data_IF_343579795029
#
_entry.id   IF_343579795029
#
_cell.length_a   1.000
_cell.length_b   1.000
_cell.length_c   1.000
_cell.angle_alpha   90.00
_cell.angle_beta   90.00
_cell.angle_gamma   90.00
#
_symmetry.space_group_name_H-M   'P 1'
#
loop_
_entity.id
_entity.type
_entity.pdbx_description
1 polymer ?
#
# COMPACT_ATOMS: atom_id res chain seq x y z
N UNK A 1 27.10 -21.79 12.09
CA UNK A 1 27.62 -22.12 10.09
C UNK A 1 27.67 -20.57 9.50
N UNK A 2 28.16 -20.71 7.72
CA UNK A 2 27.87 -19.40 7.41
C UNK A 2 26.45 -18.47 7.76
N UNK A 3 26.48 -17.18 7.96
CA UNK A 3 25.65 -16.27 8.53
C UNK A 3 24.57 -16.79 6.80
N UNK A 4 24.74 -16.55 5.67
CA UNK A 4 24.34 -16.56 4.19
C UNK A 4 23.03 -17.73 4.23
N UNK A 5 24.30 -19.04 4.64
CA UNK A 5 23.43 -20.33 4.53
C UNK A 5 22.37 -19.99 5.41
N UNK A 6 22.66 -20.08 6.84
CA UNK A 6 21.62 -20.20 7.91
C UNK A 6 20.21 -19.06 7.63
N UNK A 7 20.94 -18.20 6.98
CA UNK A 7 19.57 -17.09 6.48
C UNK A 7 19.03 -18.32 5.15
N UNK A 8 19.62 -18.59 4.60
CA UNK A 8 18.83 -19.65 3.50
C UNK A 8 18.02 -20.74 3.92
N UNK A 9 18.50 -21.49 4.65
CA UNK A 9 18.03 -22.76 5.56
C UNK A 9 16.49 -21.74 6.57
N UNK A 10 16.76 -20.86 6.95
CA UNK A 10 15.36 -20.17 7.73
C UNK A 10 14.34 -19.86 6.21
N UNK A 11 15.01 -19.29 5.68
CA UNK A 11 13.78 -19.08 4.54
C UNK A 11 13.35 -20.08 3.83
N UNK A 12 14.06 -20.98 3.83
CA UNK A 12 13.33 -22.66 3.45
C UNK A 12 11.92 -22.98 4.58
N UNK A 13 12.54 -22.82 5.63
CA UNK A 13 11.58 -23.45 6.87
C UNK A 13 10.47 -22.41 6.72
N UNK A 14 10.54 -20.93 6.88
CA UNK A 14 9.74 -20.21 6.44
C UNK A 14 8.32 -20.10 5.64
N UNK A 15 9.13 -20.89 4.59
CA UNK A 15 7.87 -21.27 2.90
C UNK A 15 7.78 -22.33 3.10
N UNK A 16 8.60 -23.41 3.64
CA UNK A 16 7.66 -24.91 4.34
C UNK A 16 6.69 -24.87 4.95
N UNK A 17 6.88 -23.72 6.40
CA UNK A 17 5.83 -23.72 7.64
C UNK A 17 4.63 -23.25 6.20
N UNK A 18 4.72 -21.84 5.93
CA UNK A 18 3.32 -21.21 5.39
C UNK A 18 2.93 -22.15 4.08
N UNK A 19 3.64 -23.01 3.21
CA UNK A 19 2.79 -23.54 2.15
C UNK A 19 2.58 -24.88 2.63
N UNK A 20 3.29 -25.35 3.25
CA UNK A 20 3.05 -27.04 3.52
C UNK A 20 2.24 -27.15 4.92
N UNK A 21 2.84 -26.28 5.97
CA UNK A 21 1.94 -26.70 7.58
C UNK A 21 0.44 -25.29 7.32
N UNK A 22 0.21 -24.53 6.44
CA UNK A 22 -0.08 -23.52 6.20
C UNK A 22 -0.16 -22.66 7.65
N UNK A 23 0.91 -22.63 8.36
CA UNK A 23 0.96 -21.69 9.10
C UNK A 23 1.12 -20.00 8.62
N UNK A 24 -0.12 -19.28 9.32
CA UNK A 24 -0.06 -17.86 9.28
C UNK A 24 1.43 -17.30 8.95
N UNK A 25 1.31 -16.22 8.43
CA UNK A 25 3.06 -15.79 7.79
C UNK A 25 4.08 -15.33 9.27
N UNK A 26 2.95 -14.72 10.35
CA UNK A 26 3.58 -14.17 11.71
C UNK A 26 4.10 -14.94 11.85
N UNK A 27 3.84 -16.19 12.85
CA UNK A 27 4.74 -16.74 13.61
C UNK A 27 5.47 -17.71 12.77
N UNK A 28 5.47 -17.99 11.69
CA UNK A 28 6.37 -18.13 10.83
C UNK A 28 7.82 -17.06 10.33
N UNK A 29 7.74 -15.97 10.38
CA UNK A 29 8.66 -15.33 9.97
C UNK A 29 9.15 -15.21 12.07
N UNK A 30 8.70 -15.10 12.92
CA UNK A 30 9.40 -15.30 13.96
C UNK A 30 9.97 -16.52 14.54
N UNK A 31 9.59 -18.14 13.76
CA UNK A 31 10.55 -18.86 14.02
C UNK A 31 11.69 -19.22 13.27
N UNK A 32 11.44 -18.29 11.94
CA UNK A 32 12.47 -18.56 10.85
C UNK A 32 13.96 -17.39 11.44
N UNK A 33 13.38 -15.98 12.34
CA UNK A 33 13.97 -15.34 12.55
C UNK A 33 15.01 -16.10 14.26
N UNK A 34 13.87 -16.53 15.14
CA UNK A 34 15.20 -17.51 15.80
C UNK A 34 16.12 -18.32 15.17
N UNK A 35 15.69 -19.14 14.47
CA UNK A 35 15.99 -20.51 13.62
C UNK A 35 17.91 -19.78 13.33
N UNK A 36 17.77 -18.51 12.23
CA UNK A 36 18.57 -17.77 11.72
C UNK A 36 19.88 -17.33 12.52
N UNK A 37 19.11 -17.07 14.19
CA UNK A 37 19.81 -16.35 14.92
C UNK A 37 20.68 -17.54 15.16
N UNK A 38 20.28 -18.88 15.74
CA UNK A 38 20.82 -19.56 16.41
C UNK A 38 21.90 -20.44 15.53
N UNK A 39 21.22 -21.00 14.17
CA UNK A 39 22.20 -21.18 13.37
C UNK A 39 23.41 -20.72 12.63
N UNK A 40 23.38 -19.41 13.06
CA UNK A 40 24.37 -17.62 12.92
C UNK A 40 25.02 -18.06 14.63
N UNK A 41 24.76 -18.46 15.34
CA UNK A 41 25.65 -18.93 16.18
C UNK A 41 25.65 -17.60 17.31
N UNK A 42 24.48 -16.81 17.23
CA UNK A 42 24.04 -16.41 18.49
C UNK A 42 23.12 -16.72 19.46
N UNK A 43 23.58 -16.82 20.78
CA UNK A 43 23.59 -17.66 22.15
C UNK A 43 21.59 -17.45 22.07
N UNK A 44 21.14 -18.58 22.49
CA UNK A 44 19.92 -18.60 22.46
C UNK A 44 19.01 -17.36 23.44
N UNK A 45 19.64 -16.76 24.90
CA UNK A 45 18.88 -15.78 24.98
C UNK A 45 18.85 -14.19 24.33
N UNK A 46 20.16 -14.52 23.75
CA UNK A 46 20.22 -13.26 23.03
C UNK A 46 19.59 -13.09 21.78
N UNK A 47 19.20 -14.44 21.02
CA UNK A 47 18.12 -14.35 19.96
C UNK A 47 16.94 -13.79 19.93
N UNK A 48 16.20 -14.20 21.18
CA UNK A 48 15.28 -13.85 21.68
C UNK A 48 15.26 -11.68 21.51
N UNK A 49 16.10 -11.96 22.67
CA UNK A 49 15.99 -10.12 22.80
C UNK A 49 16.21 -9.65 21.49
N UNK A 50 16.91 -10.08 20.30
CA UNK A 50 17.10 -9.41 19.22
C UNK A 50 15.99 -9.31 18.67
N UNK A 51 14.93 -10.72 18.74
CA UNK A 51 13.83 -10.52 17.65
C UNK A 51 13.44 -9.70 18.25
N UNK A 52 12.76 -9.54 19.68
CA UNK A 52 11.53 -9.14 20.40
C UNK A 52 12.02 -7.27 20.48
N UNK A 53 13.27 -7.08 20.23
CA UNK A 53 13.67 -5.88 20.01
C UNK A 53 13.42 -5.60 18.84
N UNK A 54 13.75 -6.13 17.81
CA UNK A 54 13.70 -6.04 16.38
C UNK A 54 11.80 -5.57 15.92
N UNK A 55 11.06 -6.43 16.56
CA UNK A 55 9.47 -6.82 16.50
C UNK A 55 9.52 -5.01 17.75
N UNK A 56 9.45 -5.16 18.35
CA UNK A 56 9.08 -3.81 19.16
C UNK A 56 9.26 -2.11 19.03
N UNK A 57 10.59 -2.51 18.41
CA UNK A 57 11.37 -1.48 17.75
C UNK A 57 9.93 -0.84 16.47
N UNK A 58 9.80 -1.82 15.32
CA UNK A 58 8.99 -1.85 14.23
C UNK A 58 7.37 -1.40 14.43
N UNK A 59 6.91 -2.14 15.84
CA UNK A 59 5.94 -1.13 16.72
C UNK A 59 5.73 -0.33 17.27
N UNK A 60 6.65 0.26 17.77
CA UNK A 60 6.93 1.56 18.29
C UNK A 60 6.73 2.96 16.91
N UNK A 61 7.65 2.36 16.23
CA UNK A 61 7.52 3.70 15.05
C UNK A 61 6.16 3.32 14.15
N UNK A 62 5.62 2.54 13.59
CA UNK A 62 4.41 2.77 12.87
C UNK A 62 2.99 1.89 13.26
N UNK A 63 3.58 0.83 14.09
CA UNK A 63 2.61 0.30 14.38
C UNK A 63 0.78 1.25 14.44
N UNK A 64 0.78 2.52 14.98
CA UNK A 64 -0.04 3.25 15.38
C UNK A 64 -0.35 3.53 13.83
N UNK A 65 0.67 4.28 12.97
CA UNK A 65 0.33 4.54 11.91
C UNK A 65 -0.69 3.72 11.08
N UNK A 66 -0.29 2.19 10.90
CA UNK A 66 -1.24 1.25 10.38
C UNK A 66 -2.58 1.15 10.45
N UNK A 67 -2.99 1.68 12.27
CA UNK A 67 -4.01 1.65 13.01
C UNK A 67 -5.04 2.20 12.39
N UNK A 68 -4.60 3.84 12.05
CA UNK A 68 -5.15 4.70 11.92
C UNK A 68 -5.52 5.09 10.38
N UNK A 69 -4.50 4.19 9.91
CA UNK A 69 -4.65 3.85 7.87
C UNK A 69 -5.59 3.36 8.18
N UNK A 70 -5.76 1.90 8.89
CA UNK A 70 -6.90 0.94 8.33
C UNK A 70 -8.12 1.93 8.62
N UNK A 71 -8.35 2.28 9.66
CA UNK A 71 -9.33 2.84 9.89
C UNK A 71 -9.72 3.83 9.33
N UNK A 72 -8.82 5.23 8.85
CA UNK A 72 -9.16 5.84 7.40
C UNK A 72 -10.18 5.31 6.37
N UNK A 73 -9.08 3.93 5.92
CA UNK A 73 -9.53 3.48 5.15
C UNK A 73 -10.83 2.69 4.72
N UNK A 74 -11.18 2.47 5.71
CA UNK A 74 -12.92 1.82 6.03
C UNK A 74 -14.18 2.68 6.14
N UNK A 75 -13.11 4.11 6.67
CA UNK A 75 -14.13 5.58 6.49
C UNK A 75 -14.36 5.75 4.93
N UNK A 76 -13.54 5.75 4.33
CA UNK A 76 -13.23 5.89 3.13
C UNK A 76 -14.12 4.62 1.99
N UNK A 77 -13.98 3.61 2.53
CA UNK A 77 -14.55 2.49 1.85
C UNK A 77 -15.90 2.83 1.67
N UNK A 78 -16.62 2.96 3.12
CA UNK A 78 -17.75 2.01 3.56
C UNK A 78 -19.04 3.96 3.57
N UNK A 79 -18.30 4.68 3.34
CA UNK A 79 -18.72 6.45 2.99
C UNK A 79 -18.92 6.34 1.52
N UNK A 80 -18.46 5.42 0.26
CA UNK A 80 -18.33 5.90 -0.80
C UNK A 80 -17.37 6.86 -0.98
N UNK A 81 -16.45 7.15 -0.53
CA UNK A 81 -15.52 8.52 -1.11
C UNK A 81 -14.53 7.82 -1.98
N UNK A 82 -14.33 7.00 -1.88
CA UNK A 82 -13.14 5.91 -3.03
C UNK A 82 -14.11 5.92 -4.30
N UNK A 83 -15.37 5.61 -4.55
CA UNK A 83 -15.99 5.76 -5.62
C UNK A 83 -16.37 6.90 -6.40
N UNK A 84 -16.51 8.07 -5.48
CA UNK A 84 -16.89 9.72 -5.80
C UNK A 84 -15.46 9.87 -6.19
N UNK A 85 -14.01 10.00 -5.56
CA UNK A 85 -13.08 10.06 -6.26
C UNK A 85 -12.68 8.89 -7.70
N UNK A 86 -12.99 8.37 -7.93
CA UNK A 86 -13.31 7.14 -9.01
C UNK A 86 -14.39 7.76 -10.03
N UNK A 87 -15.42 8.17 -10.10
CA UNK A 87 -15.94 9.21 -10.49
C UNK A 87 -15.64 10.47 -11.19
N UNK A 88 -15.03 11.24 -10.10
CA UNK A 88 -14.13 12.34 -10.16
C UNK A 88 -13.15 12.08 -11.26
N UNK A 89 -12.51 11.57 -11.40
CA UNK A 89 -11.46 10.94 -12.13
C UNK A 89 -11.68 10.41 -13.71
N UNK A 90 -12.83 9.73 -12.93
CA UNK A 90 -13.61 9.68 -14.92
C UNK A 90 -14.35 10.83 -15.37
N UNK A 91 -14.86 11.93 -15.11
CA UNK A 91 -15.47 13.10 -15.16
C UNK A 91 -13.88 13.79 -16.26
N UNK A 92 -12.83 13.59 -15.31
CA UNK A 92 -11.33 14.08 -16.20
C UNK A 92 -11.00 13.30 -17.11
N UNK A 93 -10.73 12.38 -17.05
CA UNK A 93 -10.01 11.31 -17.95
C UNK A 93 -11.09 10.95 -19.10
N UNK A 94 -11.88 10.80 -19.14
CA UNK A 94 -13.67 9.79 -19.74
C UNK A 94 -13.35 8.54 -19.86
N UNK A 95 -14.48 8.04 -20.44
CA UNK A 95 -14.74 6.52 -20.19
C UNK A 95 -14.22 6.13 -21.34
N UNK A 96 -13.92 6.68 -22.57
CA UNK A 96 -13.17 6.12 -23.39
C UNK A 96 -11.42 5.87 -23.01
N UNK A 97 -10.74 6.02 -22.19
CA UNK A 97 -9.87 5.63 -21.44
C UNK A 97 -10.39 4.89 -19.68
N UNK A 98 -11.55 4.14 -19.76
CA UNK A 98 -11.93 3.56 -18.39
C UNK A 98 -10.44 2.33 -17.86
N UNK A 99 -10.00 1.71 -18.18
CA UNK A 99 -8.61 1.60 -18.48
C UNK A 99 -7.80 2.25 -16.89
N UNK A 100 -7.78 3.41 -17.45
CA UNK A 100 -6.16 4.87 -17.14
C UNK A 100 -7.03 4.95 -15.52
N UNK A 101 -8.90 5.24 -15.76
CA UNK A 101 -9.34 5.47 -14.76
C UNK A 101 -9.58 4.75 -13.27
N UNK A 102 -9.47 4.03 -14.04
CA UNK A 102 -9.46 2.44 -12.71
C UNK A 102 -7.82 2.67 -12.23
N UNK A 103 -6.97 2.51 -12.86
CA UNK A 103 -5.67 2.56 -12.38
C UNK A 103 -5.12 4.10 -11.98
N UNK A 104 -5.57 5.43 -12.10
CA UNK A 104 -5.67 6.57 -11.59
C UNK A 104 -6.02 6.41 -10.10
N UNK A 105 -7.42 5.81 -10.21
CA UNK A 105 -8.15 5.70 -8.73
C UNK A 105 -7.27 4.83 -7.76
N UNK A 106 -7.59 3.39 -8.46
CA UNK A 106 -6.37 3.20 -7.97
C UNK A 106 -4.82 3.67 -6.89
N UNK A 107 -4.24 4.30 -7.64
CA UNK A 107 -3.31 5.08 -7.72
C UNK A 107 -3.28 6.29 -6.69
N UNK A 108 -4.75 7.12 -6.59
CA UNK A 108 -4.87 7.80 -5.42
C UNK A 108 -5.23 7.44 -4.34
N UNK A 109 -5.79 6.10 -4.63
CA UNK A 109 -7.00 5.53 -3.22
C UNK A 109 -6.11 4.59 -2.08
N UNK A 110 -4.94 4.17 -2.79
CA UNK A 110 -4.12 3.16 -2.35
C UNK A 110 -2.70 3.59 -1.41
N UNK A 111 -2.83 4.90 -1.51
CA UNK A 111 -1.84 5.87 -0.45
C UNK A 111 -2.43 5.93 0.97
N UNK A 112 -3.53 5.69 1.08
CA UNK A 112 -3.95 5.29 2.47
C UNK A 112 -4.70 4.12 2.64
N UNK A 113 -5.37 3.63 1.50
CA UNK A 113 -5.93 2.34 1.67
C UNK A 113 -5.35 0.96 1.23
N UNK A 114 -5.69 0.13 2.23
CA UNK A 114 -4.77 -1.18 1.73
C UNK A 114 -4.85 -1.65 0.22
N UNK A 115 -4.21 -2.29 -0.49
CA UNK A 115 -4.03 -2.34 -1.55
C UNK A 115 -5.50 -3.76 -1.99
N UNK A 116 -5.27 -4.58 -1.03
CA UNK A 116 -6.89 -5.79 -0.90
C UNK A 116 -7.82 -5.12 -1.04
N UNK A 117 -7.97 -4.45 0.08
CA UNK A 117 -9.80 -3.70 0.40
C UNK A 117 -9.68 -2.81 -0.84
N UNK A 118 -8.94 -2.15 -1.45
CA UNK A 118 -8.95 -0.75 -2.19
C UNK A 118 -9.12 -1.54 -3.68
N UNK A 119 -8.41 -2.82 -3.72
CA UNK A 119 -9.20 -3.48 -4.75
C UNK A 119 -10.27 -4.57 -5.05
N UNK A 120 -11.15 -4.76 -3.87
CA UNK A 120 -11.95 -5.25 -3.26
C UNK A 120 -13.15 -4.33 -3.69
N UNK A 121 -13.38 -3.24 -3.07
CA UNK A 121 -14.23 -2.05 -3.52
C UNK A 121 -13.69 -1.84 -4.82
N UNK A 122 -12.82 -1.33 -5.67
CA UNK A 122 -12.89 -0.91 -7.10
C UNK A 122 -12.92 -2.14 -8.02
N UNK A 123 -13.01 -3.22 -7.64
CA UNK A 123 -13.15 -4.06 -8.32
C UNK A 123 -14.80 -4.44 -8.80
N UNK A 124 -15.58 -4.25 -7.74
CA UNK A 124 -16.97 -3.33 -8.02
C UNK A 124 -17.42 -2.54 -9.56
N UNK A 125 -16.63 -1.17 -9.47
CA UNK A 125 -16.30 -0.68 -10.24
C UNK A 125 -15.47 -1.08 -11.47
N UNK A 126 -14.68 -2.08 -11.43
CA UNK A 126 -13.79 -2.54 -12.65
C UNK A 126 -15.20 -3.31 -13.48
N UNK A 127 -15.90 -4.10 -12.71
CA UNK A 127 -16.76 -5.51 -12.85
C UNK A 127 -17.67 -4.01 -14.12
N UNK A 128 -18.09 -2.93 -13.88
CA UNK A 128 -19.16 -2.13 -14.20
C UNK A 128 -18.34 -1.82 -15.34
N UNK A 129 -17.43 -1.48 -15.38
CA UNK A 129 -16.42 -0.45 -16.76
C UNK A 129 -16.28 -1.92 -17.28
N UNK A 130 -16.13 -2.97 -16.95
CA UNK A 130 -15.77 -4.00 -18.70
C UNK A 130 -17.13 -4.80 -18.96
N UNK A 131 -18.21 -4.75 -18.53
CA UNK A 131 -19.90 -5.33 -18.71
C UNK A 131 -20.35 -4.12 -19.87
N UNK A 132 -20.03 -2.91 -18.90
CA UNK A 132 -20.33 -1.58 -19.93
C UNK A 132 -19.86 -1.34 -21.38
N UNK A 133 -17.85 -1.35 -21.24
CA UNK A 133 -17.35 -0.82 -22.40
C UNK A 133 -16.61 -2.18 -23.24
N UNK A 134 -16.96 -3.42 -23.29
CA UNK A 134 -16.74 -4.38 -23.25
C UNK A 134 -15.36 -5.37 -23.35
N UNK A 135 -14.49 -4.07 -22.15
CA UNK A 135 -13.17 -4.15 -22.48
C UNK A 135 -12.61 -5.12 -21.37
N UNK A 136 -12.01 -6.49 -21.36
CA UNK A 136 -11.46 -7.37 -20.54
C UNK A 136 -11.09 -6.92 -19.54
N UNK A 137 -11.40 -7.81 -18.23
CA UNK A 137 -11.29 -7.79 -16.79
C UNK A 137 -9.82 -7.76 -16.77
N UNK A 138 -9.24 -8.54 -17.30
CA UNK A 138 -8.09 -8.82 -17.03
C UNK A 138 -6.86 -7.81 -17.67
N UNK A 139 -7.34 -7.05 -18.52
CA UNK A 139 -6.56 -5.51 -18.44
C UNK A 139 -7.11 -4.21 -17.71
N UNK A 140 -8.31 -4.04 -17.29
CA UNK A 140 -9.12 -3.79 -16.57
C UNK A 140 -8.13 -3.32 -14.71
N UNK A 141 -8.59 -4.81 -14.58
CA UNK A 141 -7.83 -5.13 -13.54
C UNK A 141 -6.93 -5.41 -12.83
N UNK A 142 -6.07 -5.78 -13.80
CA UNK A 142 -4.43 -5.51 -13.84
C UNK A 142 -4.28 -4.27 -13.90
N UNK A 143 -5.07 -3.41 -14.30
CA UNK A 143 -3.88 -2.10 -14.48
C UNK A 143 -4.73 -1.08 -12.71
N UNK A 144 -5.79 -1.73 -12.59
CA UNK A 144 -6.18 -1.14 -11.40
C UNK A 144 -5.42 -2.06 -10.41
N UNK A 145 -4.98 -3.53 -10.20
CA UNK A 145 -4.33 -3.69 -9.65
C UNK A 145 -3.02 -2.94 -9.16
N UNK A 146 -2.11 -2.26 -10.57
CA UNK A 146 -1.04 -2.33 -10.30
C UNK A 146 -0.93 -0.46 -10.18
N UNK A 147 -1.77 0.07 -10.24
CA UNK A 147 -2.53 1.89 -9.59
C UNK A 147 -2.35 1.30 -8.47
N UNK A 148 -3.22 0.49 -7.53
CA UNK A 148 -3.21 0.35 -5.96
C UNK A 148 -1.57 -0.22 -5.70
N UNK A 149 -0.88 -0.87 -6.30
CA UNK A 149 0.32 -1.68 -6.11
C UNK A 149 1.43 -0.49 -5.53
N UNK A 150 1.32 -0.03 -6.82
CA UNK A 150 2.53 0.92 -7.24
C UNK A 150 2.43 2.08 -6.05
N UNK A 151 1.76 2.46 -5.49
CA UNK A 151 1.56 4.03 -4.56
C UNK A 151 1.59 3.37 -3.07
N UNK A 152 1.34 1.97 -3.30
CA UNK A 152 1.32 1.39 -1.88
C UNK A 152 2.66 1.16 -1.58
N UNK A 153 3.14 0.79 -2.40
CA UNK A 153 4.83 0.65 -1.98
C UNK A 153 5.99 1.17 -2.40
N UNK A 154 5.40 2.47 -2.69
CA UNK A 154 6.34 3.51 -2.88
C UNK A 154 5.86 5.01 -2.21
N UNK A 155 5.01 5.12 -1.80
CA UNK A 155 4.49 6.63 -1.18
C UNK A 155 3.84 6.46 -0.12
N UNK A 156 4.78 6.89 1.05
CA UNK A 156 4.15 6.62 2.98
C UNK A 156 2.85 7.91 2.31
N UNK A 157 2.19 7.41 3.63
CA UNK A 157 2.19 6.76 4.89
C UNK A 157 2.11 5.57 4.88
N UNK A 158 1.81 4.73 3.95
CA UNK A 158 1.89 3.29 3.87
C UNK A 158 3.11 2.67 4.78
N UNK A 159 2.36 0.92 5.23
CA UNK A 159 3.47 0.79 6.39
C UNK A 159 4.67 0.89 5.68
N UNK A 160 4.92 -0.07 5.21
CA UNK A 160 6.65 -0.28 4.01
C UNK A 160 6.90 0.69 3.74
N UNK A 161 6.83 1.83 2.97
CA UNK A 161 7.65 2.89 2.75
C UNK A 161 7.56 3.78 4.09
N UNK A 162 7.38 3.81 5.38
CA UNK A 162 7.38 4.19 6.33
C UNK A 162 8.34 3.58 6.81
N UNK A 163 8.57 2.02 7.29
CA UNK A 163 9.16 1.75 7.85
C UNK A 163 10.81 1.37 7.23
N UNK A 164 10.94 1.77 5.81
CA UNK A 164 11.81 2.09 5.34
C UNK A 164 12.32 3.17 5.70
N UNK A 165 11.81 3.85 5.88
CA UNK A 165 12.46 5.23 6.04
C UNK A 165 12.68 5.40 7.86
N UNK A 166 12.11 5.08 8.49
CA UNK A 166 12.19 4.59 10.17
C UNK A 166 13.37 4.17 10.21
N UNK A 167 13.51 2.51 9.56
CA UNK A 167 15.07 1.73 9.89
C UNK A 167 16.26 2.84 8.81
N UNK A 168 16.18 3.42 7.90
CA UNK A 168 17.32 4.37 7.30
C UNK A 168 17.78 5.60 8.58
N UNK A 169 16.69 6.09 9.38
CA UNK A 169 17.08 7.14 10.11
C UNK A 169 17.39 6.46 11.11
N UNK A 170 17.21 4.95 11.72
CA UNK A 170 17.81 5.20 12.76
C UNK A 170 19.13 4.10 12.72
N UNK A 171 19.70 4.15 11.46
CA UNK A 171 20.79 3.70 10.69
C UNK A 171 21.88 5.41 10.87
N UNK A 172 21.14 6.22 11.53
CA UNK A 172 21.68 7.56 11.18
C UNK A 172 21.81 8.49 9.63
N UNK A 173 20.90 7.63 9.13
CA UNK A 173 21.16 7.91 7.07
C UNK A 173 19.55 9.45 7.24
N UNK A 174 20.04 10.36 7.47
CA UNK A 174 18.91 11.31 7.33
C UNK A 174 17.63 11.80 6.38
N UNK A 175 17.41 10.28 6.12
CA UNK A 175 16.14 10.36 5.09
C UNK A 175 14.54 11.07 5.17
N UNK A 176 14.42 12.20 5.15
CA UNK A 176 13.44 12.92 4.93
C UNK A 176 12.51 12.64 4.22
N UNK A 177 11.34 12.38 4.87
CA UNK A 177 10.33 11.57 4.92
C UNK A 177 8.93 12.51 4.04
N UNK A 178 9.13 13.42 3.71
CA UNK A 178 8.21 14.55 2.66
C UNK A 178 8.94 14.31 1.04
N UNK A 179 10.67 14.40 1.43
CA UNK A 179 11.13 14.15 0.05
C UNK A 179 11.21 12.34 -0.53
N UNK A 180 10.95 11.60 0.52
CA UNK A 180 10.80 10.49 0.04
C UNK A 180 9.25 10.03 -0.64
N UNK A 181 8.34 11.08 -0.19
CA UNK A 181 7.10 11.03 -0.46
C UNK A 181 7.24 11.91 -2.01
N UNK A 182 8.35 12.89 -2.02
CA UNK A 182 8.00 13.24 -3.32
C UNK A 182 8.81 12.29 -4.43
N UNK A 183 9.72 11.81 -3.95
CA UNK A 183 10.70 10.52 -4.70
C UNK A 183 10.08 9.76 -5.41
N UNK A 184 9.53 9.04 -4.15
CA UNK A 184 8.18 7.83 -4.32
C UNK A 184 6.99 8.00 -5.80
N UNK A 185 6.44 9.36 -5.27
CA UNK A 185 5.77 9.88 -6.46
C UNK A 185 5.60 9.83 -7.71
N UNK A 186 7.25 10.40 -7.77
CA UNK A 186 7.85 10.78 -9.35
C UNK A 186 8.31 9.50 -9.89
N UNK A 187 8.95 8.54 -8.75
CA UNK A 187 9.21 7.24 -9.61
C UNK A 187 8.08 6.28 -9.84
N UNK A 188 6.56 6.71 -9.15
CA UNK A 188 5.74 5.43 -9.24
C UNK A 188 4.90 6.30 -10.57
N UNK A 189 5.35 7.30 -11.38
CA UNK A 189 4.70 7.85 -12.79
C UNK A 189 4.91 7.40 -14.07
N UNK A 190 6.43 6.66 -14.29
CA UNK A 190 6.95 6.16 -15.32
C UNK A 190 5.97 4.63 -15.22
N UNK A 191 6.36 3.90 -13.74
CA UNK A 191 5.77 2.35 -13.41
C UNK A 191 4.47 2.43 -13.91
N UNK A 192 3.64 3.80 -13.66
CA UNK A 192 2.30 3.67 -13.65
C UNK A 192 1.98 3.43 -15.21
N UNK A 193 2.70 4.44 -16.01
CA UNK A 193 2.80 4.23 -17.66
C UNK A 193 3.01 3.09 -18.42
N UNK A 194 4.35 2.23 -17.43
CA UNK A 194 4.66 0.71 -18.16
C UNK A 194 3.06 -0.01 -17.85
N UNK A 195 3.12 -0.15 -17.04
CA UNK A 195 1.64 -1.09 -16.20
C UNK A 195 0.54 -0.50 -17.47
N UNK A 196 0.13 0.53 -17.50
CA UNK A 196 -0.82 0.44 -18.66
C UNK A 196 -0.88 -0.10 -19.99
N UNK A 197 0.68 -0.13 -20.70
CA UNK A 197 1.38 -0.71 -21.33
C UNK A 197 1.22 -1.69 -21.51
N UNK A 198 1.81 -2.57 -20.58
CA UNK A 198 1.19 -3.93 -20.19
C UNK A 198 0.19 -4.55 -19.97
N UNK A 199 -0.64 -3.91 -19.43
CA UNK A 199 -2.01 -4.88 -18.84
C UNK A 199 -3.05 -4.50 -20.07
N UNK A 200 -3.00 -3.38 -21.19
CA UNK A 200 -3.51 -3.34 -22.51
C UNK A 200 -2.53 -4.37 -23.13
N UNK A 201 -1.53 -4.65 -23.70
CA UNK A 201 -1.63 -5.61 -24.68
C UNK A 201 -2.08 -7.16 -23.57
N UNK A 202 -1.73 -7.38 -22.62
CA UNK A 202 -2.71 -8.38 -21.72
C UNK A 202 -4.27 -8.43 -22.45
N UNK A 203 -4.98 -7.35 -22.02
CA UNK A 203 -6.36 -7.16 -22.16
C UNK A 203 -6.48 -7.31 -23.68
N UNK A 204 -5.71 -7.26 -24.62
CA UNK A 204 -5.86 -7.91 -25.50
C UNK A 204 -6.14 -9.06 -26.29
N UNK A 205 -4.98 -9.77 -25.32
CA UNK A 205 -4.64 -11.20 -26.31
C UNK A 205 -5.62 -11.93 -25.17
N UNK A 206 -5.87 -11.40 -24.16
CA UNK A 206 -7.44 -12.34 -23.61
C UNK A 206 -8.90 -11.35 -23.34
N UNK A 207 -9.59 -11.15 -24.97
CA UNK A 207 -10.63 -10.34 -24.85
C UNK A 207 -11.38 -10.53 -24.44
N UNK A 208 -11.83 -12.75 -24.21
CA UNK A 208 -13.14 -13.20 -24.33
C UNK A 208 -12.93 -13.23 -22.72
N UNK A 209 -12.39 -12.80 -21.96
CA UNK A 209 -12.40 -12.36 -20.29
C UNK A 209 -13.30 -11.14 -19.94
N UNK A 210 -14.42 -11.38 -20.09
CA UNK A 210 -15.49 -9.92 -20.27
C UNK A 210 -16.53 -10.40 -18.95
N UNK A 211 -16.57 -9.50 -18.09
CA UNK A 211 -17.93 -9.83 -16.93
C UNK A 211 -18.67 -10.34 -17.95
N UNK A 212 -19.67 -11.44 -17.93
CA UNK A 212 -20.90 -11.46 -18.63
C UNK A 212 -21.92 -10.69 -18.11
N UNK A 213 -22.77 -10.75 -19.64
CA UNK A 213 -23.68 -9.57 -19.24
C UNK A 213 -25.16 -9.69 -18.55
N UNK A 214 -25.40 -11.22 -18.18
CA UNK A 214 -26.30 -11.01 -17.46
C UNK A 214 -25.99 -10.39 -15.97
N UNK A 215 -26.87 -9.82 -15.66
CA UNK A 215 -26.92 -8.73 -14.85
C UNK A 215 -27.82 -9.55 -13.61
N UNK A 216 -26.82 -9.64 -12.55
CA UNK A 216 -27.52 -9.99 -10.90
C UNK A 216 -28.11 -9.08 -10.57
N UNK A 217 -29.41 -8.97 -11.13
CA UNK A 217 -30.06 -7.48 -10.93
C UNK A 217 -30.68 -7.60 -8.93
N UNK A 218 -30.53 -8.42 -8.38
CA UNK A 218 -30.55 -8.54 -6.86
C UNK A 218 -29.52 -8.03 -6.14
N UNK A 219 -28.14 -7.50 -6.93
CA UNK A 219 -27.67 -6.80 -6.35
C UNK A 219 -27.40 -5.11 -6.34
N UNK A 220 -28.42 -4.46 -7.38
CA UNK A 220 -28.71 -3.07 -7.63
C UNK A 220 -30.02 -2.69 -6.83
N UNK A 221 -30.18 -1.72 -6.72
CA UNK A 221 -31.25 -1.03 -6.30
C UNK A 221 -32.01 -0.41 -7.57
N UNK A 222 -33.60 -0.24 -7.43
CA UNK A 222 -34.45 0.16 -8.44
C UNK A 222 -33.95 1.08 -9.19
N UNK A 223 -33.38 2.27 -8.26
CA UNK A 223 -32.97 3.49 -9.19
C UNK A 223 -31.98 2.87 -10.28
N UNK A 224 -30.43 2.28 -9.56
CA UNK A 224 -29.70 1.93 -10.73
C UNK A 224 -29.90 0.74 -11.97
N UNK A 225 -30.99 -0.13 -11.41
CA UNK A 225 -32.04 -0.63 -12.38
C UNK A 225 -32.68 -0.10 -14.20
N UNK A 226 -32.95 1.29 -13.59
CA UNK A 226 -33.59 1.98 -14.44
C UNK A 226 -32.11 2.59 -15.28
N UNK A 227 -31.47 3.22 -14.57
CA UNK A 227 -30.04 3.44 -15.33
C UNK A 227 -29.46 2.62 -16.61
N UNK A 228 -29.08 1.09 -15.88
CA UNK A 228 -29.07 -0.08 -16.59
C UNK A 228 -29.43 -0.06 -17.89
N UNK A 229 -31.03 -0.06 -17.77
CA UNK A 229 -31.88 -0.59 -18.50
C UNK A 229 -31.58 0.50 -20.15
N UNK A 230 -31.65 2.31 -19.33
CA UNK A 230 -31.06 2.96 -20.48
C UNK A 230 -30.31 2.55 -21.01
N UNK A 231 -28.50 2.60 -20.48
CA UNK A 231 -27.79 2.40 -20.91
C UNK A 231 -28.07 0.81 -22.06
N UNK A 232 -28.19 -0.21 -21.48
CA UNK A 232 -28.49 -1.24 -22.02
C UNK A 232 -29.32 -0.97 -23.66
N UNK A 233 -30.40 -0.34 -23.68
CA UNK A 233 -31.14 0.39 -24.82
C UNK A 233 -30.23 1.78 -25.67
N UNK A 234 -29.62 2.09 -25.18
CA UNK A 234 -28.63 3.32 -25.85
C UNK A 234 -26.78 2.09 -26.55
N UNK A 235 -26.73 1.54 -25.62
CA UNK A 235 -26.20 0.08 -26.37
C UNK A 235 -26.90 -1.01 -27.44
N UNK A 236 -27.96 -0.70 -27.14
CA UNK A 236 -28.59 -1.56 -28.42
C UNK A 236 -29.07 -0.40 -29.90
N UNK A 237 -28.92 0.54 -29.54
CA UNK A 237 -28.97 1.99 -30.65
C UNK A 237 -27.54 2.01 -31.23
N UNK A 238 -26.62 1.68 -31.07
CA UNK A 238 -25.65 1.63 -31.58
C UNK A 238 -24.42 3.06 -30.67
N UNK A 239 -25.12 3.45 -29.81
CA UNK A 239 -24.53 4.33 -29.59
C UNK A 239 -23.53 3.98 -28.57
N UNK A 240 -21.95 4.97 -28.79
CA UNK A 240 -21.09 5.02 -27.22
C UNK A 240 -21.84 5.27 -25.89
N UNK A 241 -21.42 4.92 -25.13
CA UNK A 241 -21.21 5.38 -23.86
C UNK A 241 -20.80 6.80 -23.97
N UNK A 242 -21.33 7.57 -22.87
CA UNK A 242 -20.74 8.70 -22.53
C UNK A 242 -20.47 8.84 -20.67
N UNK A 243 -19.72 10.15 -20.32
CA UNK A 243 -19.24 10.14 -18.87
C UNK A 243 -20.80 9.66 -18.20
N UNK A 244 -21.74 10.60 -18.39
CA UNK A 244 -22.77 10.55 -18.18
C UNK A 244 -23.38 9.74 -17.72
N UNK A 245 -23.57 8.34 -18.61
CA UNK A 245 -24.32 7.25 -18.15
C UNK A 245 -23.27 6.52 -17.49
N UNK A 246 -21.97 6.83 -17.23
CA UNK A 246 -21.70 5.96 -15.71
C UNK A 246 -21.89 6.75 -14.39
N UNK A 247 -21.85 8.04 -14.52
CA UNK A 247 -22.25 8.88 -13.77
C UNK A 247 -23.83 8.96 -13.02
N UNK A 248 -24.44 8.58 -14.34
CA UNK A 248 -25.93 8.47 -13.47
C UNK A 248 -26.27 7.15 -12.91
N UNK A 249 -25.44 6.18 -13.50
CA UNK A 249 -25.16 4.65 -12.53
C UNK A 249 -24.98 4.70 -11.12
N UNK A 250 -23.53 5.43 -11.09
CA UNK A 250 -23.18 5.49 -9.59
C UNK A 250 -23.29 6.52 -8.79
N UNK A 251 -24.64 7.44 -8.87
CA UNK A 251 -24.57 8.77 -8.62
C UNK A 251 -26.13 8.47 -7.64
N UNK A 252 -26.62 7.02 -7.97
CA UNK A 252 -27.76 6.87 -7.61
C UNK A 252 -27.51 6.45 -5.57
N UNK A 253 -26.61 6.06 -5.74
CA UNK A 253 -25.41 5.83 -4.39
C UNK A 253 -25.41 7.67 -3.84
N UNK A 254 -25.81 7.70 -2.60
CA UNK A 254 -25.44 8.89 -1.79
C UNK A 254 -23.79 8.96 -1.99
N UNK A 255 -23.26 9.62 -2.45
CA UNK A 255 -21.88 10.02 -2.24
C UNK A 255 -21.17 11.02 -1.58
N UNK A 256 -20.51 11.22 -0.71
CA UNK A 256 -20.15 12.45 -0.85
C UNK A 256 -19.25 13.11 -1.51
N UNK A 257 -19.29 14.09 -1.37
CA UNK A 257 -18.67 16.04 -2.70
C UNK A 257 -16.93 15.40 -2.27
N UNK A 258 -16.67 15.57 -3.82
CA UNK A 258 -15.60 15.30 -4.36
C UNK A 258 -14.26 15.50 -3.60
N UNK A 259 -14.46 16.80 -2.93
CA UNK A 259 -13.69 18.29 -2.38
C UNK A 259 -13.23 17.42 -0.80
N UNK A 260 -14.50 16.85 -0.46
CA UNK A 260 -14.23 16.72 1.20
C UNK A 260 -13.42 15.08 0.87
N UNK A 261 -13.74 13.71 0.06
CA UNK A 261 -13.36 12.45 -0.44
C UNK A 261 -11.64 13.02 -0.63
N UNK A 262 -11.23 13.87 -1.68
CA UNK A 262 -10.09 14.05 -1.86
C UNK A 262 -9.21 14.75 -0.73
N UNK A 263 -9.82 15.73 -0.33
CA UNK A 263 -9.48 16.61 1.30
C UNK A 263 -8.66 15.23 2.25
N UNK A 264 -9.45 14.57 2.36
CA UNK A 264 -9.23 13.44 3.77
C UNK A 264 -8.14 12.40 3.05
N UNK A 265 -8.37 12.20 1.89
CA UNK A 265 -7.22 11.43 1.58
C UNK A 265 -5.69 12.13 1.30
N UNK A 266 -5.77 12.99 0.99
CA UNK A 266 -4.54 13.68 0.69
C UNK A 266 -3.85 14.70 1.84
N UNK A 267 -5.18 14.65 2.91
CA UNK A 267 -4.57 15.72 4.44
C UNK A 267 -3.50 15.16 5.40
N UNK A 268 -3.22 13.67 4.78
CA UNK A 268 -1.97 13.00 5.98
C UNK A 268 -0.52 13.80 5.11
N UNK A 269 -0.74 13.62 3.92
CA UNK A 269 0.37 13.73 3.10
C UNK A 269 1.11 14.91 2.94
N UNK A 270 -0.42 16.08 2.50
CA UNK A 270 -0.48 17.85 2.86
C UNK A 270 0.89 17.73 3.91
N UNK A 271 0.10 17.94 4.83
CA UNK A 271 0.53 18.10 6.41
C UNK A 271 2.02 17.52 6.60
N UNK A 272 2.30 16.38 6.41
CA UNK A 272 4.16 15.94 5.97
C UNK A 272 4.73 16.57 5.08
N UNK A 273 4.49 16.84 4.47
CA UNK A 273 4.80 17.49 3.58
C UNK A 273 5.11 19.23 3.68
N UNK A 274 4.18 19.54 4.71
CA UNK A 274 4.80 21.03 4.96
C UNK A 274 5.65 20.78 5.88
N UNK A 275 5.54 19.58 7.35
CA UNK A 275 6.68 19.36 8.06
C UNK A 275 8.17 20.12 7.47
N UNK A 276 8.11 18.90 6.08
CA UNK A 276 9.23 18.71 5.47
C UNK A 276 9.50 20.05 4.63
N UNK A 277 9.00 21.24 4.49
CA UNK A 277 9.25 22.05 4.01
C UNK A 277 9.91 23.20 5.05
N UNK A 278 9.32 23.46 6.16
CA UNK A 278 9.28 23.87 7.06
C UNK A 278 10.63 23.82 8.24
N UNK A 279 11.12 22.32 8.28
CA UNK A 279 12.18 21.03 8.96
C UNK A 279 13.08 22.07 8.79
N UNK A 280 13.33 21.94 7.11
CA UNK A 280 14.23 22.63 6.30
C UNK A 280 14.75 23.62 6.61
N UNK A 281 13.99 24.75 6.77
CA UNK A 281 14.09 26.33 6.73
C UNK A 281 14.45 26.28 8.29
N UNK A 282 14.74 27.56 8.12
CA UNK A 282 15.13 28.54 9.76
C UNK A 282 13.91 29.10 10.46
N UNK A 283 13.01 28.60 9.93
CA UNK A 283 11.34 28.62 10.58
C UNK A 283 11.40 27.69 11.53
N UNK A 284 11.89 26.57 11.77
CA UNK A 284 11.72 25.27 12.82
C UNK A 284 12.07 26.07 13.97
N UNK A 285 12.90 26.98 14.24
CA UNK A 285 13.01 27.30 15.37
C UNK A 285 12.15 28.19 16.11
N UNK A 286 11.03 28.69 15.27
CA UNK A 286 9.95 29.94 15.67
C UNK A 286 8.57 28.85 15.72
N UNK A 287 7.72 29.68 17.08
CA UNK A 287 6.55 28.64 17.89
C UNK A 287 6.19 28.17 16.59
N UNK A 288 5.57 28.51 15.23
CA UNK A 288 4.59 28.82 14.02
C UNK A 288 5.16 27.49 13.39
N UNK A 289 6.65 27.06 13.23
CA UNK A 289 7.32 26.31 13.18
C UNK A 289 7.65 24.70 13.56
N UNK A 290 6.94 24.68 15.26
CA UNK A 290 6.44 23.94 16.15
C UNK A 290 5.62 23.36 15.76
N UNK A 291 4.51 24.31 15.93
CA UNK A 291 3.26 23.99 15.59
C UNK A 291 3.56 22.80 14.29
N UNK A 292 3.73 23.42 12.59
CA UNK A 292 3.94 22.73 11.51
C UNK A 292 4.18 21.67 11.80
N UNK A 293 5.27 21.42 12.74
CA UNK A 293 6.14 19.78 12.75
C UNK A 293 5.44 19.49 13.35
N UNK A 294 4.89 19.31 14.64
CA UNK A 294 4.09 18.97 15.42
C UNK A 294 2.81 17.74 14.01
N UNK A 295 2.17 19.27 13.66
CA UNK A 295 0.89 18.78 12.72
C UNK A 295 1.41 17.48 11.59
N UNK A 296 2.89 17.90 11.14
CA UNK A 296 3.13 16.89 10.17
C UNK A 296 3.88 15.85 10.12
N UNK A 297 4.06 15.36 11.69
CA UNK A 297 4.42 14.11 12.49
C UNK A 297 3.10 13.10 11.86
N UNK A 298 3.58 11.85 10.94
CA UNK A 298 2.60 10.47 10.94
C UNK A 298 1.35 10.85 11.20
N UNK A 299 1.73 10.53 12.92
CA UNK A 299 0.52 9.91 13.56
C UNK A 299 0.16 10.93 13.76
N UNK A 300 0.09 12.02 13.94
CA UNK A 300 -1.19 13.31 13.75
C UNK A 300 -1.70 13.54 12.81
N UNK A 301 -0.61 13.39 11.90
CA UNK A 301 -1.44 14.05 10.35
C UNK A 301 -2.32 12.77 9.99
N UNK A 302 -2.66 11.31 10.46
CA UNK A 302 -2.94 10.64 10.07
C UNK A 302 -4.32 10.74 10.97
N UNK A 303 -4.07 10.94 12.28
CA UNK A 303 -5.58 11.00 13.69
C UNK A 303 -6.10 12.37 13.02
N UNK A 304 -5.64 13.55 12.28
CA UNK A 304 -6.23 14.38 12.38
C UNK A 304 -7.27 13.62 11.15
N UNK A 305 -6.74 13.27 10.13
CA UNK A 305 -7.50 12.65 9.02
C UNK A 305 -8.69 11.68 9.22
N UNK A 306 -8.27 10.75 10.10
CA UNK A 306 -9.43 10.01 10.59
C UNK A 306 -10.21 10.64 11.55
N UNK A 307 -10.09 11.71 12.33
CA UNK A 307 -10.87 12.50 12.74
C UNK A 307 -11.97 13.21 11.99
N UNK A 308 -11.20 13.60 10.94
CA UNK A 308 -12.35 13.91 9.63
C UNK A 308 -13.02 13.08 9.07
N UNK A 309 -12.72 11.83 8.41
CA UNK A 309 -13.37 10.96 8.52
C UNK A 309 -14.56 10.29 9.15
N UNK A 310 -14.26 10.37 10.58
CA UNK A 310 -15.31 9.95 11.38
C UNK A 310 -16.02 11.22 11.75
N UNK A 311 -15.70 12.25 11.61
CA UNK A 311 -17.18 13.38 11.85
C UNK A 311 -17.83 13.78 10.61
N UNK A 312 -17.25 13.65 9.17
CA UNK A 312 -17.55 14.30 8.22
C UNK A 312 -18.21 13.09 7.38
N UNK A 313 -17.24 11.85 6.95
CA UNK A 313 -17.81 11.05 5.96
C UNK A 313 -18.83 9.94 6.99
N UNK A 314 -18.65 9.86 8.09
CA UNK A 314 -20.03 8.91 8.93
C UNK A 314 -20.81 10.20 9.88
N UNK A 315 -21.07 11.05 9.65
CA UNK A 315 -21.85 11.87 10.06
C UNK A 315 -23.35 11.43 10.28
N UNK A 316 -23.53 10.68 9.30
CA UNK A 316 -25.03 10.91 9.35
C UNK A 316 -25.18 9.09 9.90
N UNK A 317 -24.53 8.47 10.23
CA UNK A 317 -23.83 7.43 10.89
C UNK A 317 -24.25 7.05 12.27
N UNK A 318 -25.15 5.59 13.00
CA UNK A 318 -24.83 6.07 14.51
C UNK A 318 -23.69 5.24 15.02
N UNK A 319 -23.48 5.80 16.33
CA UNK A 319 -22.05 5.68 16.90
C UNK A 319 -21.65 4.28 17.19
N UNK A 320 -22.85 3.35 17.07
CA UNK A 320 -22.61 1.77 17.42
C UNK A 320 -22.05 1.33 15.95
N UNK A 321 -22.86 1.63 15.09
CA UNK A 321 -21.93 1.63 13.52
C UNK A 321 -20.28 2.07 13.32
N UNK A 322 -20.46 3.51 13.77
CA UNK A 322 -18.97 3.77 13.45
C UNK A 322 -18.08 3.24 14.39
N UNK A 323 -18.27 2.55 15.83
CA UNK A 323 -17.51 1.92 16.55
C UNK A 323 -17.12 0.78 16.08
N UNK A 324 -18.15 0.03 15.09
CA UNK A 324 -18.19 -1.10 14.54
C UNK A 324 -17.28 -1.23 13.30
N UNK A 325 -17.32 -0.18 12.65
CA UNK A 325 -16.67 -0.03 11.34
C UNK A 325 -14.86 0.22 11.68
N UNK A 326 -14.72 0.61 13.11
CA UNK A 326 -13.53 1.11 13.36
C UNK A 326 -13.10 -0.30 14.05
N UNK A 327 -13.62 -0.81 14.23
CA UNK A 327 -13.28 -2.79 14.83
C UNK A 327 -13.46 -3.41 13.96
N UNK A 328 -13.56 -3.60 13.13
CA UNK A 328 -13.73 -4.55 11.44
C UNK A 328 -12.38 -3.72 11.19
N UNK A 329 -12.00 -2.38 11.23
CA UNK A 329 -10.41 -1.70 10.64
C UNK A 329 -9.60 -2.50 11.08
N UNK A 330 -9.74 -2.91 12.79
CA UNK A 330 -8.85 -3.09 13.54
C UNK A 330 -8.29 -4.56 13.31
N UNK A 331 -9.01 -5.41 12.77
CA UNK A 331 -9.24 -7.15 12.40
C UNK A 331 -8.80 -6.95 10.98
N UNK A 332 -8.72 -6.22 10.50
CA UNK A 332 -8.00 -6.04 9.13
C UNK A 332 -5.95 -5.33 9.12
N UNK A 333 -5.90 -4.51 10.38
CA UNK A 333 -5.31 -4.06 10.54
C UNK A 333 -4.01 -5.15 11.69
N UNK A 334 -4.63 -6.31 12.07
CA UNK A 334 -4.03 -6.86 12.96
C UNK A 334 -2.99 -7.27 12.12
N UNK A 335 -3.31 -8.64 11.25
CA UNK A 335 -2.29 -9.38 10.50
C UNK A 335 -1.52 -8.70 9.92
N UNK A 336 -1.49 -7.22 9.55
CA UNK A 336 -0.35 -6.33 8.91
C UNK A 336 0.21 -5.65 9.42
N UNK A 337 -0.27 -5.25 10.89
CA UNK A 337 0.76 -4.75 12.27
C UNK A 337 1.51 -6.15 12.55
N UNK A 338 1.60 -6.85 12.28
CA UNK A 338 2.51 -8.45 13.02
C UNK A 338 2.73 -9.06 12.23
N UNK A 339 2.69 -9.24 10.68
CA UNK A 339 3.68 -9.36 9.93
C UNK A 339 4.60 -8.32 9.50
N UNK A 340 4.21 -6.81 9.71
CA UNK A 340 4.71 -5.76 9.78
C UNK A 340 6.60 -5.92 10.54
N UNK A 341 5.69 -5.99 12.09
CA UNK A 341 6.84 -6.11 12.90
C UNK A 341 7.73 -7.49 12.89
N UNK A 342 7.28 -8.42 12.50
CA UNK A 342 7.65 -9.57 12.59
C UNK A 342 9.28 -9.66 11.20
N UNK A 343 8.59 -8.66 10.38
CA UNK A 343 9.45 -8.31 9.54
C UNK A 343 10.85 -7.71 9.71
N UNK A 344 10.57 -6.56 10.40
CA UNK A 344 11.29 -5.92 11.50
C UNK A 344 12.12 -6.61 12.60
N UNK A 345 11.63 -7.82 13.44
CA UNK A 345 12.40 -8.71 13.66
C UNK A 345 13.70 -9.90 13.18
N UNK A 346 13.34 -10.06 12.00
CA UNK A 346 14.17 -10.82 10.72
C UNK A 346 14.81 -9.76 10.51
N UNK A 347 14.64 -8.96 10.31
CA UNK A 347 15.15 -7.77 9.63
C UNK A 347 16.64 -7.66 10.92
N UNK A 348 16.26 -7.82 11.92
CA UNK A 348 17.25 -7.15 13.09
C UNK A 348 18.50 -8.61 13.50
N UNK A 349 17.29 -9.83 13.18
CA UNK A 349 18.39 -10.71 13.43
C UNK A 349 19.22 -11.10 12.12
N UNK A 350 19.05 -10.61 11.01
CA UNK A 350 19.64 -10.77 9.75
C UNK A 350 20.65 -9.64 10.10
N UNK A 351 20.50 -8.71 10.34
CA UNK A 351 21.99 -7.54 10.84
C UNK A 351 22.51 -8.04 11.99
N UNK A 352 22.03 -8.55 12.96
CA UNK A 352 22.86 -8.85 13.87
C UNK A 352 23.60 -10.07 13.38
N UNK A 353 23.27 -10.60 12.94
CA UNK A 353 24.73 -12.24 12.34
C UNK A 353 25.38 -12.03 10.99
N UNK A 354 24.98 -10.71 10.55
CA UNK A 354 26.10 -10.07 9.45
C UNK A 354 25.99 -10.62 8.18
N UNK A 355 24.64 -11.65 7.91
CA UNK A 355 24.53 -12.25 6.62
C UNK A 355 24.55 -10.90 6.13
N UNK A 356 23.77 -10.18 5.92
CA UNK A 356 23.53 -8.85 5.45
C UNK A 356 24.68 -8.45 4.81
N UNK A 357 25.57 -8.30 5.35
CA UNK A 357 26.95 -7.50 4.81
C UNK A 357 28.05 -8.55 3.92
N UNK A 358 27.60 -9.91 4.24
CA UNK A 358 28.16 -11.24 3.47
C UNK A 358 27.77 -11.22 2.20
N UNK A 359 25.97 -10.92 1.86
CA UNK A 359 25.51 -10.99 0.36
C UNK A 359 25.98 -9.26 -0.02
N UNK A 360 25.88 -8.45 0.27
CA UNK A 360 25.94 -7.31 -0.10
C UNK A 360 27.21 -6.85 -0.88
N UNK A 361 28.72 -7.69 -0.09
CA UNK A 361 30.01 -7.81 -0.44
C UNK A 361 29.59 -8.72 -1.57
N UNK A 362 28.90 -9.87 -1.70
CA UNK A 362 29.54 -10.58 -3.07
C UNK A 362 28.60 -10.10 -4.26
N UNK A 363 27.75 -9.56 -3.55
CA UNK A 363 26.83 -8.96 -5.08
C UNK A 363 27.91 -8.30 -6.04
N UNK A 364 28.23 -7.05 -5.16
CA UNK A 364 29.84 -6.41 -5.42
C UNK A 364 30.73 -6.98 -6.58
N UNK A 365 31.23 -7.99 -5.69
CA UNK A 365 32.34 -9.05 -6.09
C UNK A 365 32.31 -9.13 -7.37
N UNK A 366 30.94 -9.46 -7.61
CA UNK A 366 30.46 -10.09 -9.52
C UNK A 366 30.22 -9.22 -9.83
N UNK A 367 30.93 -8.01 -9.65
CA UNK A 367 30.72 -6.84 -10.86
C UNK A 367 29.18 -6.28 -10.78
N UNK A 368 28.49 -6.38 -9.93
CA UNK A 368 26.95 -5.55 -10.15
C UNK A 368 26.86 -4.37 -10.03
N UNK A 369 26.71 -3.51 -10.64
CA UNK A 369 26.53 -1.86 -9.73
C UNK A 369 25.74 -1.92 -8.59
N UNK A 370 26.46 -1.20 -7.69
CA UNK A 370 26.31 -1.00 -6.26
C UNK A 370 24.31 -1.02 -6.12
N UNK A 371 24.01 0.38 -7.15
CA UNK A 371 22.66 1.11 -7.47
C UNK A 371 21.74 -0.23 -7.36
N UNK A 372 22.25 -1.51 -8.31
CA UNK A 372 20.96 -2.60 -8.26
C UNK A 372 20.97 -3.78 -6.95
N UNK A 373 21.76 -3.06 -5.75
CA UNK A 373 21.91 -4.23 -4.81
C UNK A 373 20.53 -3.84 -4.20
N UNK A 374 20.33 -3.15 -4.32
CA UNK A 374 18.67 -2.81 -2.86
C UNK A 374 17.60 -3.77 -4.01
N UNK A 375 17.59 -3.68 -5.39
CA UNK A 375 16.05 -4.07 -6.70
C UNK A 375 16.63 -5.17 -5.84
N UNK A 376 17.74 -5.99 -6.03
CA UNK A 376 18.21 -7.38 -6.39
C UNK A 376 17.70 -8.27 -4.50
N UNK A 377 18.72 -7.57 -3.64
CA UNK A 377 18.15 -7.89 -2.31
C UNK A 377 16.58 -7.74 -2.01
N UNK A 378 16.05 -6.70 -2.43
CA UNK A 378 14.56 -6.46 -2.40
C UNK A 378 13.70 -7.68 -3.18
N UNK A 379 14.20 -8.52 -4.10
CA UNK A 379 13.44 -9.29 -5.18
C UNK A 379 13.55 -10.37 -4.20
N UNK A 380 14.71 -10.99 -4.10
CA UNK A 380 15.23 -12.07 -3.14
C UNK A 380 14.42 -11.99 -2.27
N UNK A 381 14.46 -11.07 -1.58
CA UNK A 381 13.31 -11.35 -0.12
C UNK A 381 11.89 -11.20 -0.36
N UNK A 382 11.13 -11.10 -1.41
CA UNK A 382 9.91 -11.06 -1.76
C UNK A 382 9.47 -12.11 -2.07
N UNK A 383 10.21 -13.15 -2.89
CA UNK A 383 10.05 -14.89 -3.15
C UNK A 383 9.44 -15.02 -2.04
N UNK A 384 10.32 -15.46 -0.70
CA UNK A 384 10.04 -15.89 0.24
C UNK A 384 9.27 -15.46 1.06
N UNK A 385 8.77 -14.53 1.31
CA UNK A 385 7.94 -14.11 2.41
C UNK A 385 6.87 -13.71 2.29
N UNK A 386 6.66 -13.50 0.98
CA UNK A 386 5.33 -13.34 0.18
C UNK A 386 4.82 -11.86 0.30
N UNK A 387 5.11 -11.23 1.69
CA UNK A 387 4.41 -9.80 2.08
C UNK A 387 5.59 -8.82 1.25
N UNK A 388 5.07 -7.72 0.44
CA UNK A 388 5.76 -6.73 0.07
C UNK A 388 6.20 -5.77 0.96
N UNK A 389 5.83 -5.88 2.17
CA UNK A 389 5.37 -4.68 3.42
C UNK A 389 6.83 -5.53 3.89
N UNK A 390 6.92 -6.66 4.23
CA UNK A 390 7.65 -7.86 4.94
C UNK A 390 9.31 -7.55 4.55
N UNK A 391 9.06 -7.32 3.02
CA UNK A 391 10.47 -7.54 2.44
C UNK A 391 10.95 -6.36 2.13
N UNK A 392 10.25 -5.30 1.84
CA UNK A 392 11.15 -4.08 2.00
C UNK A 392 11.86 -3.45 3.61
N UNK A 393 11.13 -3.96 4.55
CA UNK A 393 11.65 -4.08 5.88
C UNK A 393 12.30 -4.55 6.17
N UNK A 394 12.34 -5.80 6.14
CA UNK A 394 14.08 -7.01 6.12
C UNK A 394 14.81 -5.97 4.98
N UNK A 395 14.70 -6.30 3.39
CA UNK A 395 15.65 -5.48 2.48
C UNK A 395 15.76 -4.10 3.43
N UNK A 396 15.63 -2.91 3.83
CA UNK A 396 15.84 -1.61 4.22
C UNK A 396 16.73 -2.57 5.56
N UNK A 397 16.41 -3.51 6.22
CA UNK A 397 17.34 -3.16 7.60
C UNK A 397 18.61 -3.80 7.17
N UNK A 398 18.36 -4.55 5.87
CA UNK A 398 20.06 -5.31 5.33
C UNK A 398 21.03 -4.43 4.18
N UNK A 399 20.10 -3.31 3.91
CA UNK A 399 20.18 -2.19 3.13
C UNK A 399 20.97 -1.03 3.81
N UNK A 400 20.45 -0.39 4.56
CA UNK A 400 20.27 0.64 5.41
C UNK A 400 22.39 1.12 5.77
N UNK A 401 22.46 -0.19 6.47
CA UNK A 401 23.85 0.36 7.45
C UNK A 401 25.08 0.27 6.16
N UNK A 402 25.09 0.12 4.70
CA UNK A 402 25.55 -0.32 3.92
C UNK A 402 25.78 0.97 2.66
N UNK A 403 24.35 1.48 2.68
CA UNK A 403 23.87 2.53 2.44
C UNK A 403 24.80 4.45 2.97
N UNK A 404 25.47 4.15 4.36
CA UNK A 404 26.45 5.01 4.47
C UNK A 404 27.59 4.11 4.70
N UNK A 405 28.64 4.24 3.46
CA UNK A 405 29.87 4.26 2.97
C UNK A 405 30.46 5.46 2.84
N UNK A 406 31.09 6.34 4.12
CA UNK A 406 31.74 7.73 3.55
C UNK A 406 33.02 8.13 2.40
N UNK A 407 32.81 6.75 1.83
CA UNK A 407 34.10 6.71 0.75
C UNK A 407 33.77 6.20 -0.91
N UNK A 408 32.04 6.77 -1.41
CA UNK A 408 31.81 6.55 -2.77
C UNK A 408 31.07 7.28 -2.88
#
# INVERSE_FOLDING_TARGET
MNPVIAMLIGVVVMMGLIIFTRMHAFPSLIISAILIGILSGIPLGESISTVTSGFGGTMASIGIVIGFGCIMGIFLEKSGAAKRMALTILKMVGVKRADVVLGLTGFVVSIPVFCDSGFVILSSLAKEFSRLTKKSMVGLGGILGMGLYITHFMVPPTPGPLAVVSTFQKEGIPVDLGMFIIAGLLFSIPLFIVSIFLFRWFGNRYPDFIVPSEIDRSKYTKAQLVVLDKIDEKLKEGKELENSDFEALLSTEKLPPAGISFTILLLPVFLILCNTVVSQTAWKANAVGGIITFLGNPVIALFISLCLGAFVLAKDMDKKTVNGMMNDALKDAGPIVCITAAGGALGAVVKATGAAQLMADGIVAVGIPGILVPLLIGTIMRFPQGSGTTAMITGSAIIAPHAYNPGN
#
